data_IF_242467316642
#
_entry.id   IF_242467316642
#
_cell.length_a   1.000
_cell.length_b   1.000
_cell.length_c   1.000
_cell.angle_alpha   90.00
_cell.angle_beta   90.00
_cell.angle_gamma   90.00
#
_symmetry.space_group_name_H-M   'P 1'
#
loop_
_entity.id
_entity.type
_entity.pdbx_description
1 polymer ?
#
# COMPACT_ATOMS: atom_id res chain seq x y z
N UNK A 1 -15.98 -45.21 18.94
CA UNK A 1 -15.57 -44.89 17.48
C UNK A 1 -14.40 -44.34 18.24
N UNK A 2 -12.79 -43.97 18.23
CA UNK A 2 -12.16 -43.63 18.15
C UNK A 2 -11.96 -42.39 17.65
N UNK A 3 -11.69 -40.95 17.86
CA UNK A 3 -11.24 -39.98 17.17
C UNK A 3 -9.87 -40.09 17.07
N UNK A 4 -9.79 -40.75 16.09
CA UNK A 4 -7.86 -40.61 15.17
C UNK A 4 -7.96 -38.75 14.73
N UNK A 5 -7.44 -37.82 16.04
CA UNK A 5 -7.34 -36.78 15.64
C UNK A 5 -5.71 -36.81 14.44
N UNK A 6 -6.26 -36.11 13.64
CA UNK A 6 -4.96 -36.02 12.44
C UNK A 6 -3.96 -35.18 12.85
N UNK A 7 -3.00 -35.60 12.10
CA UNK A 7 -1.41 -34.59 12.36
C UNK A 7 -1.19 -33.44 13.14
N UNK A 8 -1.98 -32.53 12.96
CA UNK A 8 -1.75 -31.46 13.57
C UNK A 8 -2.66 -31.09 14.66
N UNK A 9 -3.38 -31.78 15.21
CA UNK A 9 -4.73 -31.48 16.48
C UNK A 9 -5.54 -31.14 15.94
N UNK A 10 -5.90 -30.43 15.13
CA UNK A 10 -7.05 -29.85 14.81
C UNK A 10 -8.33 -30.97 14.16
N UNK A 11 -9.74 -30.25 14.66
CA UNK A 11 -10.59 -31.45 14.59
C UNK A 11 -11.35 -31.59 13.23
N UNK A 12 -11.62 -32.68 12.86
CA UNK A 12 -11.91 -32.54 11.12
C UNK A 12 -13.63 -32.48 11.60
N UNK A 13 -14.09 -31.08 10.58
CA UNK A 13 -15.98 -31.15 10.59
C UNK A 13 -16.63 -32.09 10.26
N UNK A 14 -17.29 -32.99 11.01
CA UNK A 14 -18.02 -34.25 10.19
C UNK A 14 -18.76 -33.45 9.18
N UNK A 15 -19.11 -32.91 8.76
CA UNK A 15 -20.34 -31.92 7.45
C UNK A 15 -19.19 -31.95 6.26
N UNK A 16 -18.04 -32.34 6.23
CA UNK A 16 -17.17 -32.58 5.15
C UNK A 16 -17.58 -33.67 4.49
N UNK A 17 -18.06 -33.28 3.04
CA UNK A 17 -17.90 -34.87 2.68
C UNK A 17 -16.61 -35.75 1.98
N UNK A 18 -17.15 -37.20 2.28
CA UNK A 18 -15.82 -37.84 2.15
C UNK A 18 -15.06 -37.98 0.76
N UNK A 19 -15.47 -37.47 0.22
CA UNK A 19 -14.52 -37.17 -1.35
C UNK A 19 -13.68 -36.20 -1.00
N UNK A 20 -13.98 -35.22 -0.13
CA UNK A 20 -12.96 -33.81 0.14
C UNK A 20 -11.94 -34.46 1.30
N UNK A 21 -12.67 -35.04 2.74
CA UNK A 21 -12.42 -35.55 3.72
C UNK A 21 -10.58 -36.21 3.88
N UNK A 22 -11.32 -38.04 2.73
CA UNK A 22 -10.48 -38.69 2.58
C UNK A 22 -9.30 -38.27 1.30
N UNK A 23 -7.78 -38.66 1.87
CA UNK A 23 -6.80 -38.50 1.38
C UNK A 23 -6.61 -39.31 0.60
N UNK A 24 -6.06 -39.33 -1.27
CA UNK A 24 -5.98 -40.04 -1.84
C UNK A 24 -4.92 -41.20 -1.00
N UNK A 25 -4.34 -42.14 -1.63
CA UNK A 25 -3.82 -43.46 -1.32
C UNK A 25 -2.15 -42.44 -1.73
N UNK A 26 -2.10 -42.11 -2.53
CA UNK A 26 -0.54 -41.49 -3.42
C UNK A 26 -0.08 -40.22 -2.25
N UNK A 27 -1.05 -39.57 -1.38
CA UNK A 27 -0.85 -39.19 -0.68
C UNK A 27 -0.40 -39.65 1.15
N UNK A 28 -2.04 -40.10 0.97
CA UNK A 28 -2.29 -40.27 2.67
C UNK A 28 -1.10 -41.13 3.18
N UNK A 29 -0.54 -40.85 4.49
CA UNK A 29 0.13 -41.63 5.71
C UNK A 29 -1.13 -42.51 6.34
N UNK A 30 -1.64 -43.05 6.21
CA UNK A 30 -2.91 -43.32 6.38
C UNK A 30 -3.54 -42.67 7.75
N UNK A 31 -3.31 -41.64 7.89
CA UNK A 31 -3.77 -40.72 8.44
C UNK A 31 -5.47 -40.18 8.42
N UNK A 32 -6.55 -39.80 8.96
CA UNK A 32 -7.40 -38.85 8.44
C UNK A 32 -7.02 -37.16 8.67
N UNK A 33 -6.51 -36.50 7.71
CA UNK A 33 -6.22 -35.15 7.76
C UNK A 33 -6.36 -34.47 6.54
N UNK A 34 -6.50 -33.29 6.45
CA UNK A 34 -6.84 -32.62 5.35
C UNK A 34 -5.84 -31.94 4.49
N UNK A 35 -4.41 -32.04 5.38
CA UNK A 35 -3.46 -31.83 4.58
C UNK A 35 -3.01 -31.72 3.23
N UNK A 36 -3.66 -32.49 2.36
CA UNK A 36 -3.87 -32.76 0.72
C UNK A 36 -4.54 -31.43 0.37
N UNK A 37 -5.31 -31.20 1.33
CA UNK A 37 -5.86 -29.63 0.49
C UNK A 37 -5.93 -28.68 0.60
N UNK A 38 -4.58 -28.71 1.74
CA UNK A 38 -3.88 -27.08 1.37
C UNK A 38 -2.92 -27.25 0.52
N UNK A 39 -2.88 -25.64 0.50
CA UNK A 39 -2.06 -25.89 -1.03
C UNK A 39 -0.46 -26.53 -1.16
N UNK A 40 -0.07 -27.22 -1.56
CA UNK A 40 1.55 -28.07 -2.21
C UNK A 40 1.75 -27.40 -3.17
N UNK A 41 3.39 -26.80 -2.73
CA UNK A 41 4.51 -26.43 -3.40
C UNK A 41 4.04 -25.19 -4.24
N UNK A 42 2.96 -24.38 -4.10
CA UNK A 42 2.64 -23.33 -5.08
C UNK A 42 3.70 -22.14 -4.59
N UNK A 43 4.40 -22.51 -5.17
CA UNK A 43 5.58 -21.16 -5.23
C UNK A 43 4.57 -19.71 -5.25
N UNK A 44 4.66 -19.43 -4.16
CA UNK A 44 3.40 -18.19 -4.44
C UNK A 44 4.51 -17.17 -4.80
N UNK A 45 3.91 -16.36 -6.02
CA UNK A 45 4.74 -15.46 -7.05
C UNK A 45 4.87 -14.36 -5.72
N UNK A 46 6.13 -14.15 -5.89
CA UNK A 46 6.56 -13.07 -4.67
C UNK A 46 5.63 -11.88 -4.44
N UNK A 47 5.28 -11.55 -3.59
CA UNK A 47 4.45 -9.91 -3.94
C UNK A 47 5.39 -8.87 -4.29
N UNK A 48 4.65 -7.96 -5.05
CA UNK A 48 4.89 -6.38 -5.05
C UNK A 48 6.00 -6.40 -4.12
N UNK A 49 6.50 -6.76 -3.18
CA UNK A 49 7.04 -5.64 -1.53
C UNK A 49 8.08 -6.03 -1.70
N UNK A 50 8.21 -7.06 -2.48
CA UNK A 50 10.00 -7.97 -2.47
C UNK A 50 9.99 -8.39 -3.79
N UNK A 51 9.55 -8.16 -4.92
CA UNK A 51 10.20 -8.07 -6.44
C UNK A 51 10.86 -6.83 -6.81
N UNK A 52 11.89 -6.56 -7.08
CA UNK A 52 12.94 -5.58 -7.72
C UNK A 52 12.37 -4.96 -8.91
N UNK A 53 12.36 -4.17 -9.42
CA UNK A 53 11.91 -3.36 -10.33
C UNK A 53 13.16 -3.14 -11.65
N UNK A 54 13.06 -3.45 -13.03
CA UNK A 54 14.17 -3.08 -13.83
C UNK A 54 15.03 -1.78 -13.10
N UNK A 55 16.49 -2.28 -13.38
CA UNK A 55 17.51 -1.11 -13.08
C UNK A 55 17.49 -0.33 -14.21
N UNK A 56 16.96 0.86 -14.18
CA UNK A 56 16.68 1.92 -14.99
C UNK A 56 17.72 2.74 -14.57
N UNK A 57 18.55 3.36 -15.60
CA UNK A 57 19.45 4.32 -15.63
C UNK A 57 21.35 3.94 -14.93
N UNK A 58 20.37 3.00 -14.49
CA UNK A 58 22.17 1.78 -13.87
C UNK A 58 22.85 1.18 -14.26
N UNK A 59 24.41 2.01 -14.66
CA UNK A 59 25.38 1.28 -15.57
C UNK A 59 25.62 -0.11 -14.40
N UNK A 60 26.27 -0.78 -15.36
CA UNK A 60 27.36 -1.89 -15.34
C UNK A 60 28.14 -1.42 -13.78
N UNK A 61 28.12 -2.01 -12.92
CA UNK A 61 28.86 -1.77 -11.30
C UNK A 61 30.41 -2.82 -11.81
N UNK A 62 31.50 -1.34 -12.38
CA UNK A 62 32.42 -1.46 -12.97
C UNK A 62 32.95 -0.28 -13.19
N UNK A 63 34.64 -0.03 -13.28
CA UNK A 63 34.78 0.93 -14.18
C UNK A 63 34.98 0.75 -15.85
N UNK A 64 34.63 1.87 -16.49
CA UNK A 64 34.43 1.99 -18.07
C UNK A 64 35.71 1.58 -18.52
N UNK A 65 35.42 0.72 -19.69
CA UNK A 65 36.41 0.32 -20.19
C UNK A 65 36.63 1.12 -21.66
N UNK A 66 38.74 1.54 -21.80
CA UNK A 66 38.63 2.76 -22.68
C UNK A 66 39.00 1.94 -23.81
N UNK A 67 38.98 0.78 -23.92
CA UNK A 67 39.54 0.04 -25.11
C UNK A 67 37.83 -0.96 -25.79
N UNK A 68 37.90 -0.67 -26.75
CA UNK A 68 36.51 -1.53 -27.84
C UNK A 68 36.97 -3.45 -27.43
N UNK A 69 35.93 -3.89 -26.64
CA UNK A 69 35.68 -5.21 -26.62
C UNK A 69 35.36 -5.80 -28.00
N UNK A 70 35.95 -7.32 -28.18
CA UNK A 70 34.75 -8.31 -29.07
C UNK A 70 33.83 -8.37 -28.80
N UNK A 71 32.76 -8.02 -29.57
CA UNK A 71 31.28 -8.48 -29.10
C UNK A 71 30.81 -6.79 -28.69
N UNK A 72 31.35 -6.36 -28.41
CA UNK A 72 30.28 -4.75 -27.91
C UNK A 72 29.66 -4.00 -29.65
N UNK A 73 29.42 -3.36 -29.02
CA UNK A 73 28.25 -2.19 -30.14
C UNK A 73 29.16 -1.77 -30.82
N UNK A 74 28.98 -2.04 -32.09
CA UNK A 74 30.27 -0.95 -32.90
C UNK A 74 30.38 0.54 -32.99
N UNK A 75 28.92 0.40 -32.47
CA UNK A 75 28.85 2.26 -32.16
C UNK A 75 29.28 3.30 -30.69
N UNK A 76 28.52 2.90 -29.81
CA UNK A 76 29.19 3.13 -28.59
C UNK A 76 30.20 1.98 -28.02
N UNK A 77 30.62 1.32 -27.88
CA UNK A 77 31.34 0.42 -27.56
C UNK A 77 30.74 -0.96 -26.48
N UNK A 78 29.54 -0.32 -25.91
CA UNK A 78 28.85 -1.20 -24.63
C UNK A 78 28.56 -2.37 -25.13
N UNK A 79 28.45 -3.13 -23.97
CA UNK A 79 28.35 -4.55 -24.12
C UNK A 79 26.40 -4.34 -23.70
N UNK A 80 25.81 -6.08 -24.44
CA UNK A 80 24.50 -5.64 -23.90
C UNK A 80 23.58 -5.66 -25.32
N UNK A 81 23.80 -4.89 -26.15
CA UNK A 81 23.14 -4.78 -27.14
C UNK A 81 23.87 -4.23 -28.67
N UNK A 82 23.03 -4.64 -29.96
CA UNK A 82 23.61 -4.75 -31.30
C UNK A 82 23.91 -3.21 -31.79
N UNK A 83 24.47 -3.15 -32.92
CA UNK A 83 24.18 -1.71 -33.83
C UNK A 83 23.11 -0.81 -33.59
N UNK A 84 21.73 -1.65 -33.90
CA UNK A 84 20.89 -1.72 -34.57
C UNK A 84 20.11 -1.06 -33.51
N UNK A 85 20.06 -1.79 -32.29
CA UNK A 85 19.26 -1.65 -31.01
C UNK A 85 20.00 -0.52 -29.84
N UNK A 86 21.02 0.25 -30.76
CA UNK A 86 21.71 1.41 -29.86
C UNK A 86 21.11 2.83 -29.42
N UNK A 87 21.11 2.96 -27.97
CA UNK A 87 20.02 4.02 -27.99
C UNK A 87 21.21 5.56 -27.81
N UNK A 88 22.34 5.25 -28.41
CA UNK A 88 23.22 6.40 -28.43
C UNK A 88 23.41 6.61 -30.06
N UNK A 89 23.58 8.50 -30.39
CA UNK A 89 23.29 8.62 -31.18
C UNK A 89 24.18 7.89 -32.88
N UNK A 90 23.75 7.79 -33.98
CA UNK A 90 24.66 6.78 -34.73
C UNK A 90 26.01 7.91 -35.14
N UNK A 91 27.03 7.47 -34.40
CA UNK A 91 28.06 8.05 -35.06
C UNK A 91 28.60 7.50 -36.54
N UNK A 92 29.49 8.64 -37.39
CA UNK A 92 30.19 8.41 -38.56
C UNK A 92 31.41 7.58 -38.32
N UNK A 93 31.65 7.50 -37.18
CA UNK A 93 32.91 6.34 -37.24
C UNK A 93 32.57 6.04 -35.70
N UNK A 94 32.38 5.03 -35.71
CA UNK A 94 32.06 3.87 -34.70
C UNK A 94 33.00 3.40 -33.72
N UNK A 95 32.56 3.64 -32.15
CA UNK A 95 33.67 3.52 -31.31
C UNK A 95 34.86 2.04 -31.82
N UNK A 96 34.15 1.43 -32.32
CA UNK A 96 35.29 0.16 -32.72
C UNK A 96 36.10 0.47 -33.84
N UNK A 97 35.85 2.19 -34.26
CA UNK A 97 37.06 2.28 -35.33
C UNK A 97 38.22 3.38 -34.75
N UNK A 98 37.49 4.23 -33.57
CA UNK A 98 38.28 5.10 -33.12
C UNK A 98 38.30 4.90 -32.23
N UNK A 99 37.71 4.04 -30.99
CA UNK A 99 38.13 3.84 -29.51
C UNK A 99 38.20 5.11 -28.38
N UNK A 100 36.98 6.07 -28.97
CA UNK A 100 36.67 7.37 -28.12
C UNK A 100 35.53 7.07 -27.84
N UNK A 101 35.26 7.58 -26.48
CA UNK A 101 34.20 7.39 -25.77
C UNK A 101 33.21 6.15 -25.59
N UNK A 102 33.74 5.34 -25.04
CA UNK A 102 33.33 4.03 -25.30
C UNK A 102 32.29 4.19 -24.06
N UNK A 103 31.11 3.62 -24.26
CA UNK A 103 29.73 4.01 -23.24
C UNK A 103 30.31 2.42 -21.93
N UNK A 104 29.52 2.81 -21.03
CA UNK A 104 29.53 1.55 -19.75
C UNK A 104 28.58 0.51 -20.46
N UNK A 105 28.59 -0.81 -19.52
CA UNK A 105 28.03 -1.37 -20.35
C UNK A 105 26.56 -1.43 -19.10
N UNK A 106 24.96 -2.19 -19.87
CA UNK A 106 24.37 -2.18 -19.33
C UNK A 106 23.85 -2.90 -17.91
N UNK A 107 23.20 -2.76 -17.44
CA UNK A 107 22.71 -3.72 -16.43
C UNK A 107 21.57 -4.58 -17.09
N UNK A 108 21.22 -5.91 -17.09
CA UNK A 108 20.68 -7.02 -17.57
C UNK A 108 19.99 -7.69 -16.50
N UNK A 109 18.83 -7.52 -16.32
CA UNK A 109 18.07 -8.01 -15.42
C UNK A 109 17.59 -9.30 -15.68
N UNK A 110 17.82 -10.08 -14.82
CA UNK A 110 17.74 -11.62 -14.74
C UNK A 110 15.71 -11.73 -14.94
N UNK A 111 15.47 -12.45 -16.13
CA UNK A 111 14.15 -12.24 -16.59
C UNK A 111 13.33 -13.43 -15.49
N UNK A 112 14.08 -14.38 -14.85
CA UNK A 112 12.93 -15.06 -13.69
C UNK A 112 13.45 -14.64 -12.66
N UNK A 113 13.86 -13.11 -12.05
CA UNK A 113 13.95 -12.49 -10.94
C UNK A 113 12.47 -11.56 -10.78
N UNK A 114 12.04 -11.17 -12.74
CA UNK A 114 11.02 -10.66 -12.78
C UNK A 114 9.71 -11.09 -13.34
N UNK A 115 9.58 -12.68 -12.81
CA UNK A 115 8.14 -13.14 -12.99
C UNK A 115 7.54 -12.60 -12.28
N UNK A 116 6.95 -11.41 -12.05
CA UNK A 116 5.30 -10.91 -12.13
C UNK A 116 4.42 -10.88 -11.86
N UNK A 117 3.15 -11.11 -11.30
CA UNK A 117 2.11 -11.31 -11.34
C UNK A 117 1.38 -10.32 -12.52
N UNK A 118 -0.22 -10.79 -12.64
CA UNK A 118 -1.09 -9.73 -14.12
C UNK A 118 -1.09 -8.08 -13.08
N UNK A 119 -1.38 -7.67 -11.88
CA UNK A 119 -1.34 -6.60 -11.68
C UNK A 119 -0.01 -5.75 -11.39
N UNK A 120 1.06 -7.15 -10.89
CA UNK A 120 2.48 -6.24 -10.78
C UNK A 120 2.76 -6.08 -12.12
N UNK A 121 2.57 -6.29 -13.26
CA UNK A 121 3.54 -6.15 -14.97
C UNK A 121 2.41 -4.88 -15.18
N UNK A 122 1.27 -4.35 -14.33
CA UNK A 122 0.51 -3.19 -14.38
C UNK A 122 0.58 -2.40 -13.49
N UNK A 123 1.66 -2.46 -12.39
CA UNK A 123 0.98 -1.36 -11.89
C UNK A 123 1.58 -0.15 -12.25
N UNK A 124 1.10 1.18 -11.96
CA UNK A 124 1.51 2.52 -12.60
C UNK A 124 2.52 2.71 -11.86
N UNK A 125 3.07 2.36 -10.58
CA UNK A 125 3.87 3.02 -9.67
C UNK A 125 5.11 2.14 -9.70
N UNK A 126 5.10 1.03 -10.40
CA UNK A 126 6.41 0.34 -10.58
C UNK A 126 7.71 1.03 -11.08
N UNK A 127 8.69 0.80 -10.14
CA UNK A 127 9.97 1.62 -9.76
C UNK A 127 9.89 3.00 -8.90
N UNK A 128 8.75 2.91 -8.44
CA UNK A 128 8.78 4.59 -7.98
C UNK A 128 9.73 4.22 -6.97
N UNK A 129 10.18 5.64 -6.20
CA UNK A 129 11.22 5.79 -5.19
C UNK A 129 10.27 6.66 -3.96
N UNK A 130 10.56 6.01 -3.02
CA UNK A 130 9.73 6.97 -1.86
C UNK A 130 10.45 8.22 -1.61
N UNK A 131 11.28 8.45 -2.11
CA UNK A 131 11.84 10.30 -1.87
C UNK A 131 11.16 11.14 -3.13
N UNK A 132 10.72 10.30 -3.93
CA UNK A 132 9.97 11.43 -5.06
C UNK A 132 8.74 12.15 -4.58
N UNK A 133 8.09 11.60 -3.21
CA UNK A 133 7.12 12.33 -2.56
C UNK A 133 7.31 13.36 -1.75
N UNK A 134 8.62 13.65 -1.60
CA UNK A 134 9.28 14.75 -0.80
C UNK A 134 8.79 16.08 -1.47
N UNK A 135 8.90 15.74 -2.96
CA UNK A 135 8.43 17.04 -3.69
C UNK A 135 7.18 17.64 -3.70
N UNK A 136 6.41 16.30 -3.35
CA UNK A 136 4.69 16.76 -2.83
C UNK A 136 4.49 17.54 -1.89
N UNK A 137 5.70 17.18 -0.65
CA UNK A 137 5.12 17.85 0.72
C UNK A 137 5.98 19.16 1.10
N UNK A 138 6.67 19.58 -0.45
CA UNK A 138 7.46 21.05 -0.25
C UNK A 138 6.22 21.49 -1.57
N UNK A 139 5.21 20.87 -2.22
CA UNK A 139 4.63 21.46 -2.89
C UNK A 139 3.45 22.06 -1.90
N UNK A 140 2.64 21.15 -1.15
CA UNK A 140 1.93 21.64 0.02
C UNK A 140 2.34 22.55 1.27
N UNK A 141 3.85 22.27 1.52
CA UNK A 141 4.14 23.24 2.43
C UNK A 141 4.37 25.21 1.82
N UNK A 142 4.78 24.64 0.63
CA UNK A 142 4.15 26.24 -0.02
C UNK A 142 3.00 26.59 0.23
N UNK A 143 2.24 25.91 -0.27
CA UNK A 143 0.75 26.46 -0.27
C UNK A 143 0.43 26.89 0.89
N UNK A 144 0.57 26.07 1.93
CA UNK A 144 0.18 26.19 3.24
C UNK A 144 0.68 27.41 3.69
N UNK A 145 2.00 28.04 3.29
CA UNK A 145 2.57 29.28 3.34
C UNK A 145 1.88 30.36 2.63
N UNK A 146 1.36 30.29 1.57
CA UNK A 146 1.04 31.33 1.00
C UNK A 146 -0.72 31.45 1.70
N UNK A 147 -1.30 30.71 1.63
CA UNK A 147 -2.44 30.17 2.60
C UNK A 147 -2.63 31.29 3.57
N UNK A 148 -1.33 31.09 4.56
CA UNK A 148 -1.32 31.43 6.10
C UNK A 148 -0.35 33.51 5.49
N UNK A 149 -0.55 33.24 4.32
CA UNK A 149 0.39 34.51 3.92
C UNK A 149 -1.06 35.82 3.45
N UNK A 150 -1.92 35.10 2.30
CA UNK A 150 -3.29 35.52 2.48
C UNK A 150 -4.01 35.77 3.52
N UNK A 151 -4.32 35.13 4.64
CA UNK A 151 -5.34 35.27 5.65
C UNK A 151 -4.69 36.15 6.50
N UNK A 152 -3.37 36.46 6.55
CA UNK A 152 -2.48 37.29 7.21
C UNK A 152 -2.95 39.36 6.87
N UNK A 153 -2.91 39.07 5.43
CA UNK A 153 -3.00 40.29 4.73
C UNK A 153 -4.20 40.52 4.92
N UNK A 154 -5.58 39.77 4.86
CA UNK A 154 -7.04 40.00 4.72
C UNK A 154 -7.09 40.28 5.94
N UNK A 155 -6.59 40.06 7.21
CA UNK A 155 -6.81 40.58 8.48
C UNK A 155 -6.35 41.68 8.50
N UNK A 156 -5.03 41.84 8.07
CA UNK A 156 -4.13 43.34 8.26
C UNK A 156 -5.01 44.49 7.52
N UNK A 157 -5.89 43.84 6.16
CA UNK A 157 -6.45 44.68 6.06
C UNK A 157 -7.54 44.96 6.17
N UNK A 158 -8.10 44.54 7.12
CA UNK A 158 -9.41 44.73 8.00
C UNK A 158 -8.89 45.32 9.32
N UNK A 159 -7.75 45.16 9.72
CA UNK A 159 -7.46 46.14 10.82
C UNK A 159 -7.27 47.63 10.17
N UNK A 160 -6.86 48.26 9.46
CA UNK A 160 -6.98 49.63 8.37
C UNK A 160 -8.41 49.99 8.12
N UNK A 161 -9.23 48.89 8.35
CA UNK A 161 -10.88 49.82 7.62
C UNK A 161 -11.35 49.63 8.82
N UNK A 162 -11.36 49.28 10.12
CA UNK A 162 -11.73 49.14 11.30
C UNK A 162 -12.29 50.33 11.99
N UNK A 163 -12.78 51.72 10.83
CA UNK A 163 -13.15 52.67 12.38
C UNK A 163 -14.75 52.43 10.97
N UNK A 164 -15.86 51.79 12.13
CA UNK A 164 -16.78 51.39 12.29
C UNK A 164 -17.90 50.40 11.42
N UNK A 165 -18.19 49.45 12.18
CA UNK A 165 -19.16 47.79 11.79
C UNK A 165 -18.38 46.96 11.25
N UNK A 166 -17.18 46.30 12.11
CA UNK A 166 -16.96 44.74 11.68
C UNK A 166 -17.16 43.55 11.89
N UNK A 167 -18.36 43.13 11.81
CA UNK A 167 -19.09 41.91 11.98
C UNK A 167 -18.55 40.83 12.46
N UNK A 168 -17.67 40.50 13.14
CA UNK A 168 -16.81 39.25 13.63
C UNK A 168 -17.32 38.08 13.20
N UNK A 169 -16.94 37.21 12.28
CA UNK A 169 -17.27 35.86 11.70
C UNK A 169 -16.78 35.76 12.69
N UNK A 170 -16.98 34.83 13.73
CA UNK A 170 -16.93 33.94 14.64
C UNK A 170 -16.80 32.71 13.91
N UNK A 171 -15.60 32.38 13.96
CA UNK A 171 -15.50 31.01 13.02
C UNK A 171 -15.00 30.14 14.10
N UNK A 172 -15.65 30.25 15.19
CA UNK A 172 -15.87 29.61 16.32
C UNK A 172 -16.65 28.05 16.26
N UNK A 173 -18.09 28.66 15.51
CA UNK A 173 -19.34 28.29 15.14
C UNK A 173 -18.95 27.23 14.00
N UNK A 174 -17.90 26.51 13.71
CA UNK A 174 -17.27 25.64 12.59
C UNK A 174 -17.16 24.29 13.01
N UNK A 175 -17.40 24.28 15.01
CA UNK A 175 -17.33 23.21 15.52
C UNK A 175 -18.57 22.67 15.72
N UNK A 176 -19.33 21.54 14.79
CA UNK A 176 -20.73 20.94 15.19
C UNK A 176 -21.91 21.48 13.73
N UNK A 177 -21.40 20.30 12.65
CA UNK A 177 -22.07 19.85 12.00
C UNK A 177 -21.24 19.60 10.59
N UNK A 178 -21.33 18.54 10.45
CA UNK A 178 -21.09 18.39 8.74
C UNK A 178 -20.60 19.37 7.63
N UNK A 179 -19.91 18.98 7.17
CA UNK A 179 -19.18 19.79 5.80
C UNK A 179 -20.47 19.64 4.71
N UNK A 180 -21.33 21.37 5.00
CA UNK A 180 -21.88 21.40 4.72
C UNK A 180 -21.84 22.22 3.45
N UNK A 181 -21.57 21.79 2.04
CA UNK A 181 -21.41 22.47 1.09
C UNK A 181 -21.56 23.68 0.78
N UNK A 182 -21.01 25.10 0.38
CA UNK A 182 -21.29 26.46 0.20
C UNK A 182 -22.28 26.73 -0.69
N UNK A 183 -22.93 25.42 -1.40
CA UNK A 183 -24.03 25.82 -2.92
C UNK A 183 -25.45 25.50 -2.56
N UNK A 184 -25.94 26.98 -2.68
CA UNK A 184 -27.36 27.15 -1.72
C UNK A 184 -28.62 26.56 -2.42
N UNK A 185 -27.95 25.82 -3.73
CA UNK A 185 -28.92 24.83 -4.59
C UNK A 185 -28.97 23.34 -4.25
N UNK A 186 -28.00 22.77 -3.60
CA UNK A 186 -27.54 21.62 -3.23
C UNK A 186 -27.82 21.57 -1.46
N UNK A 187 -28.28 22.31 -0.77
CA UNK A 187 -28.41 22.36 0.56
C UNK A 187 -29.95 21.41 1.03
N UNK A 188 -29.76 20.10 0.76
CA UNK A 188 -30.85 19.39 1.08
C UNK A 188 -29.27 18.64 1.91
N UNK A 189 -29.65 18.67 3.14
CA UNK A 189 -28.20 18.20 4.07
C UNK A 189 -28.76 17.01 4.66
N UNK A 190 -28.07 16.51 3.86
CA UNK A 190 -28.50 14.72 3.94
C UNK A 190 -26.90 14.62 5.43
N UNK A 191 -27.35 14.53 6.67
CA UNK A 191 -26.82 14.53 7.66
C UNK A 191 -26.84 13.00 7.93
N UNK A 192 -25.32 12.75 8.21
CA UNK A 192 -24.95 10.96 8.80
C UNK A 192 -25.60 10.74 9.78
N UNK A 193 -26.49 9.67 9.69
CA UNK A 193 -27.26 9.05 10.84
C UNK A 193 -26.32 8.87 11.62
N UNK A 194 -25.32 8.24 11.29
CA UNK A 194 -24.08 7.46 12.38
C UNK A 194 -24.11 9.23 13.34
N UNK A 195 -24.24 8.73 14.76
CA UNK A 195 -23.85 9.86 15.70
C UNK A 195 -22.40 9.41 16.06
N UNK A 196 -21.61 10.48 15.78
CA UNK A 196 -20.05 10.41 16.02
C UNK A 196 -19.59 10.41 17.46
N UNK A 197 -20.16 10.84 18.41
CA UNK A 197 -19.84 10.78 19.57
C UNK A 197 -20.09 9.07 19.80
N UNK A 198 -21.22 7.97 19.43
CA UNK A 198 -21.17 6.69 19.58
C UNK A 198 -20.19 5.82 19.16
N UNK A 199 -18.98 5.64 20.33
CA UNK A 199 -18.08 4.59 19.40
C UNK A 199 -18.93 3.41 18.98
N UNK A 200 -18.27 2.53 17.99
CA UNK A 200 -19.01 1.12 17.92
C UNK A 200 -18.22 0.29 18.24
N UNK A 201 -18.66 -1.00 18.77
CA UNK A 201 -18.30 -1.84 19.94
C UNK A 201 -17.32 -2.69 19.60
N UNK A 202 -16.77 -2.99 18.02
CA UNK A 202 -15.74 -3.58 17.91
C UNK A 202 -14.71 -2.67 17.73
N UNK A 203 -14.37 -1.08 18.16
CA UNK A 203 -13.59 -0.13 18.15
C UNK A 203 -13.23 0.12 19.17
N UNK A 204 -13.94 -0.54 20.87
CA UNK A 204 -13.32 -0.36 22.35
C UNK A 204 -11.77 -0.52 22.01
N UNK A 205 -11.58 -2.44 21.82
CA UNK A 205 -10.43 -2.84 21.87
C UNK A 205 -9.70 -3.39 20.47
N UNK A 206 -8.79 -2.96 20.12
CA UNK A 206 -7.97 -3.29 18.67
C UNK A 206 -7.18 -4.72 18.58
N UNK A 207 -7.08 -4.80 20.06
CA UNK A 207 -6.49 -6.25 19.99
C UNK A 207 -7.02 -7.51 19.45
N UNK A 208 -6.56 -8.12 18.57
CA UNK A 208 -7.66 -9.32 18.10
C UNK A 208 -7.84 -10.20 19.08
N UNK A 209 -7.84 -10.89 19.72
CA UNK A 209 -8.18 -11.35 20.97
C UNK A 209 -8.63 -10.79 22.35
N UNK A 210 -9.45 -9.87 22.22
CA UNK A 210 -10.09 -8.83 23.13
C UNK A 210 -11.42 -9.45 23.28
N UNK A 211 -12.46 -9.47 22.90
CA UNK A 211 -13.45 -9.98 22.76
C UNK A 211 -14.19 -9.83 21.30
N UNK A 212 -15.31 -10.81 21.77
CA UNK A 212 -15.57 -11.31 20.07
C UNK A 212 -17.02 -10.22 20.03
N UNK A 213 -16.64 -9.58 18.84
CA UNK A 213 -18.32 -9.24 18.87
C UNK A 213 -18.76 -9.27 17.58
N UNK A 214 -20.14 -10.28 17.50
CA UNK A 214 -20.91 -10.71 16.09
C UNK A 214 -21.40 -9.40 15.61
N UNK A 215 -21.20 -9.17 14.12
CA UNK A 215 -21.45 -8.03 13.28
C UNK A 215 -23.18 -8.66 13.10
N UNK A 216 -24.08 -9.59 13.17
CA UNK A 216 -25.07 -10.00 12.71
C UNK A 216 -26.01 -9.64 13.82
N UNK A 217 -25.93 -9.63 14.64
CA UNK A 217 -26.93 -9.52 16.02
C UNK A 217 -26.30 -7.81 16.64
N UNK A 218 -25.20 -7.49 16.24
CA UNK A 218 -24.36 -6.50 16.81
C UNK A 218 -24.18 -6.30 18.22
N UNK A 219 -24.29 -7.44 18.64
CA UNK A 219 -23.86 -7.40 20.49
C UNK A 219 -22.52 -8.17 19.99
N UNK A 220 -21.78 -7.68 21.74
CA UNK A 220 -20.60 -7.76 21.86
C UNK A 220 -21.14 -8.67 23.59
N UNK A 221 -20.86 -10.03 23.65
CA UNK A 221 -21.27 -10.32 24.71
C UNK A 221 -20.20 -10.33 26.25
N UNK A 222 -19.20 -10.38 25.54
CA UNK A 222 -17.99 -10.38 26.85
C UNK A 222 -17.29 -8.69 26.93
N UNK A 223 -16.54 -8.28 28.21
CA UNK A 223 -16.01 -7.02 27.76
C UNK A 223 -14.82 -6.89 27.00
N UNK A 224 -14.91 -5.88 25.91
CA UNK A 224 -13.79 -5.92 25.38
C UNK A 224 -12.00 -5.14 26.70
N UNK A 225 -12.79 -5.14 27.77
CA UNK A 225 -11.31 -4.19 28.65
C UNK A 225 -11.02 -5.26 29.69
N UNK A 226 -11.59 -6.70 29.69
CA UNK A 226 -11.32 -7.74 30.48
C UNK A 226 -10.41 -7.82 31.25
N UNK A 227 -9.05 -7.84 30.39
CA UNK A 227 -7.51 -7.96 30.61
C UNK A 227 -6.67 -6.63 30.82
N UNK A 228 -7.51 -5.49 30.98
CA UNK A 228 -7.20 -4.16 31.75
C UNK A 228 -7.56 -3.85 32.82
N UNK A 229 -6.86 -3.54 33.89
CA UNK A 229 -7.17 -3.41 35.31
C UNK A 229 -7.54 -2.17 35.69
N UNK A 230 -8.94 -1.55 35.72
CA UNK A 230 -8.75 -0.35 35.98
C UNK A 230 -10.12 0.57 35.17
N UNK A 231 -10.38 -0.35 33.97
CA UNK A 231 -10.63 0.02 32.95
C UNK A 231 -12.27 -0.25 33.34
N UNK A 232 -13.04 0.28 34.69
CA UNK A 232 -14.88 0.22 34.67
C UNK A 232 -15.78 1.00 33.84
N UNK A 233 -16.27 0.80 32.61
CA UNK A 233 -17.09 1.17 31.84
C UNK A 233 -18.24 1.31 32.54
N UNK A 234 -18.71 2.58 33.19
CA UNK A 234 -20.03 2.16 33.58
C UNK A 234 -20.85 1.98 32.89
N UNK A 235 -21.26 0.84 32.37
CA UNK A 235 -22.56 0.47 31.89
C UNK A 235 -23.85 1.31 32.53
N UNK A 236 -23.91 2.23 31.47
CA UNK A 236 -25.14 2.51 31.63
C UNK A 236 -26.22 1.65 31.18
N UNK A 237 -26.51 0.10 31.16
CA UNK A 237 -27.83 -0.38 31.27
C UNK A 237 -28.61 0.02 31.44
N UNK A 238 -29.35 0.67 30.57
CA UNK A 238 -30.74 1.16 30.61
C UNK A 238 -31.63 -0.09 30.86
N UNK A 239 -31.79 -0.88 31.22
CA UNK A 239 -33.05 -1.22 31.86
C UNK A 239 -34.29 -1.14 31.13
N UNK A 240 -34.83 -1.38 30.12
CA UNK A 240 -35.78 -0.53 29.35
C UNK A 240 -36.45 -2.27 28.29
#
# INVERSE_FOLDING_TARGET
MTDKGGDSGEELNPHIPQFIGVAPWYISDGTTSLAHQRARNVEIPKTLSDKKWYPRGKDAEGQQSFKYRKGACTNCGAMGHTTKDCTERPRKVGAKFSGVDIRKDDVIADEKELALDYDSKRDTYNGYVPEFYNQTLKFYEKTEEERKRRRLMNLKGNEDEEGEDGVRVDESKTDNSAVASVDPRTRTAIRNLRIREDTPKYLYNLDVNSAYYDPKSRAMPESPFANMEGVIMKSKLTEG
#
